data_IF_258342259973
#
_entry.id   IF_258342259973
#
_cell.length_a   1.000
_cell.length_b   1.000
_cell.length_c   1.000
_cell.angle_alpha   90.00
_cell.angle_beta   90.00
_cell.angle_gamma   90.00
#
_symmetry.space_group_name_H-M   'P 1'
#
loop_
_entity.id
_entity.type
_entity.pdbx_description
1 polymer ?
#
# COMPACT_ATOMS: atom_id res chain seq x y z
N UNK A 1 -20.03 -10.22 -4.93
CA UNK A 1 -19.70 -10.57 -6.21
C UNK A 1 -19.22 -9.18 -6.88
N UNK A 2 -18.51 -9.43 -7.71
CA UNK A 2 -18.10 -8.28 -8.24
C UNK A 2 -19.26 -7.63 -9.68
N UNK A 3 -19.55 -7.02 -9.44
CA UNK A 3 -21.23 -6.42 -10.96
C UNK A 3 -20.14 -5.85 -12.16
N UNK A 4 -20.83 -6.04 -13.04
CA UNK A 4 -20.48 -5.74 -14.21
C UNK A 4 -20.09 -3.80 -14.06
N UNK A 5 -20.72 -3.27 -13.23
CA UNK A 5 -20.99 -1.92 -13.32
C UNK A 5 -18.86 -2.15 -12.03
N UNK A 6 -19.11 -2.50 -11.56
CA UNK A 6 -17.53 -2.68 -11.11
C UNK A 6 -16.90 -2.86 -11.21
N UNK A 7 -16.80 -3.89 -12.24
CA UNK A 7 -15.67 -4.24 -13.62
C UNK A 7 -15.49 -3.12 -13.72
N UNK A 8 -15.80 -2.82 -14.68
CA UNK A 8 -15.82 -1.27 -15.49
C UNK A 8 -14.91 -0.10 -14.64
N UNK A 9 -15.63 -0.06 -13.60
CA UNK A 9 -14.49 1.27 -12.84
C UNK A 9 -13.09 0.35 -12.49
N UNK A 10 -13.26 -0.92 -12.65
CA UNK A 10 -11.60 -1.62 -11.85
C UNK A 10 -11.01 -1.70 -13.56
N UNK A 11 -11.73 -1.49 -13.94
CA UNK A 11 -10.72 -2.08 -15.33
C UNK A 11 -10.10 -0.64 -15.95
N UNK A 12 -11.17 0.68 -15.94
CA UNK A 12 -10.75 1.67 -15.88
C UNK A 12 -9.48 2.32 -14.85
N UNK A 13 -9.98 2.02 -13.78
CA UNK A 13 -8.85 2.45 -13.05
C UNK A 13 -7.54 1.83 -13.28
N UNK A 14 -7.64 0.19 -13.46
CA UNK A 14 -6.13 -0.31 -14.18
C UNK A 14 -5.63 0.14 -15.35
N UNK A 15 -6.05 0.60 -15.63
CA UNK A 15 -5.74 1.38 -17.44
C UNK A 15 -5.48 2.69 -16.79
N UNK A 16 -5.40 3.72 -15.84
CA UNK A 16 -5.01 4.43 -15.22
C UNK A 16 -3.56 4.33 -15.04
N UNK A 17 -3.88 3.51 -14.09
CA UNK A 17 -2.38 3.01 -13.51
C UNK A 17 -1.27 3.08 -14.68
N UNK A 18 -2.04 1.88 -15.27
CA UNK A 18 -0.95 1.74 -16.63
C UNK A 18 -0.42 3.34 -17.57
N UNK A 19 -1.36 3.79 -17.99
CA UNK A 19 -0.56 5.64 -18.19
C UNK A 19 0.00 6.18 -17.30
N UNK A 20 -0.19 6.07 -15.88
CA UNK A 20 0.73 6.34 -14.97
C UNK A 20 2.00 5.85 -14.91
N UNK A 21 1.79 4.43 -14.94
CA UNK A 21 2.74 3.48 -15.15
C UNK A 21 4.09 4.00 -16.56
N UNK A 22 3.29 4.29 -17.80
CA UNK A 22 4.41 4.75 -19.00
C UNK A 22 4.49 6.07 -18.81
N UNK A 23 3.97 6.47 -17.93
CA UNK A 23 4.06 8.34 -18.07
C UNK A 23 5.76 8.86 -17.66
N UNK A 24 6.45 9.74 -18.81
CA UNK A 24 7.85 9.93 -18.82
C UNK A 24 8.25 10.15 -17.06
N UNK A 25 7.28 11.06 -16.01
CA UNK A 25 7.32 11.46 -14.90
C UNK A 25 7.91 10.04 -13.99
N UNK A 26 7.33 9.18 -14.54
CA UNK A 26 6.93 7.91 -13.66
C UNK A 26 8.50 6.85 -14.50
N UNK A 27 9.06 7.21 -15.70
CA UNK A 27 10.17 6.68 -16.13
C UNK A 27 11.28 7.68 -15.00
N UNK A 28 11.44 8.44 -15.42
CA UNK A 28 12.25 8.97 -14.76
C UNK A 28 12.38 8.87 -13.20
N UNK A 29 11.46 8.45 -12.41
CA UNK A 29 11.32 8.02 -11.40
C UNK A 29 12.32 6.58 -10.89
N UNK A 30 11.70 5.90 -11.94
CA UNK A 30 12.40 4.26 -12.23
C UNK A 30 13.73 4.20 -12.65
N UNK A 31 14.12 5.59 -12.88
CA UNK A 31 15.73 5.73 -13.45
C UNK A 31 16.22 6.09 -12.32
N UNK A 32 15.71 6.81 -11.20
CA UNK A 32 16.83 7.68 -10.01
C UNK A 32 16.29 6.05 -9.02
N UNK A 33 15.10 5.51 -8.88
CA UNK A 33 15.78 4.43 -7.93
C UNK A 33 16.33 3.49 -8.51
N UNK A 34 16.65 3.13 -9.57
CA UNK A 34 17.93 2.41 -10.16
C UNK A 34 19.66 3.06 -9.80
N UNK A 35 19.59 4.02 -9.70
CA UNK A 35 20.48 4.98 -9.58
C UNK A 35 21.12 4.44 -8.33
N UNK A 36 19.68 5.48 -7.45
CA UNK A 36 20.08 4.97 -5.76
C UNK A 36 20.50 3.78 -5.32
N UNK A 37 20.24 2.47 -5.54
CA UNK A 37 20.16 1.15 -5.52
C UNK A 37 21.36 0.43 -5.99
N UNK A 38 22.00 1.42 -7.20
CA UNK A 38 23.24 0.67 -7.24
C UNK A 38 24.35 1.97 -6.45
N UNK A 39 24.34 2.60 -5.26
CA UNK A 39 25.44 3.76 -4.63
C UNK A 39 25.65 4.98 -5.68
N UNK A 40 24.54 4.68 -6.75
CA UNK A 40 24.69 6.41 -7.90
C UNK A 40 23.90 7.49 -7.51
N UNK A 41 23.44 7.32 -6.76
CA UNK A 41 22.45 8.62 -6.30
C UNK A 41 22.91 9.83 -6.16
N UNK A 42 22.43 10.73 -6.90
CA UNK A 42 22.71 12.15 -6.53
C UNK A 42 21.94 12.77 -5.95
N UNK A 43 21.04 12.50 -5.13
CA UNK A 43 19.77 13.05 -4.10
C UNK A 43 19.75 11.89 -3.14
N UNK A 44 19.15 12.18 -2.16
CA UNK A 44 18.28 11.13 -1.13
C UNK A 44 16.70 11.02 -2.21
N UNK A 45 15.93 9.76 -1.71
CA UNK A 45 14.74 9.79 -2.71
C UNK A 45 13.87 9.20 -1.08
N UNK A 46 12.69 10.67 -1.81
CA UNK A 46 11.51 11.06 -0.59
C UNK A 46 10.40 10.12 -1.29
N UNK A 47 10.10 9.20 -0.45
CA UNK A 47 8.56 8.48 -0.28
C UNK A 47 7.56 8.80 1.10
N UNK A 48 6.62 9.19 0.55
CA UNK A 48 5.52 9.27 1.57
C UNK A 48 4.83 8.26 1.79
N UNK A 49 4.82 7.46 2.59
CA UNK A 49 3.24 6.69 3.37
C UNK A 49 2.01 7.01 2.84
N UNK A 50 0.96 6.82 2.14
CA UNK A 50 0.02 7.34 1.96
C UNK A 50 -1.04 6.91 3.16
N UNK A 51 -0.75 5.87 4.02
CA UNK A 51 -1.48 4.98 5.28
C UNK A 51 -1.76 5.92 6.37
N UNK A 52 -1.41 7.37 6.69
CA UNK A 52 -1.72 8.01 7.23
C UNK A 52 -2.96 8.84 6.84
N UNK A 53 -3.13 9.67 5.55
CA UNK A 53 -4.05 10.61 4.64
C UNK A 53 -4.75 9.84 4.04
N UNK A 54 -4.50 8.13 3.74
CA UNK A 54 -5.72 7.37 2.92
C UNK A 54 -7.40 7.50 2.85
N UNK A 55 -7.75 7.17 4.76
CA UNK A 55 -8.75 7.54 5.24
C UNK A 55 -9.29 9.12 4.66
N UNK A 56 -8.88 10.16 4.68
CA UNK A 56 -9.47 10.87 3.91
C UNK A 56 -9.09 11.50 2.47
N UNK A 57 -8.53 10.64 1.72
CA UNK A 57 -7.89 10.79 0.34
C UNK A 57 -9.03 10.15 -0.35
N UNK A 58 -8.77 8.34 -0.34
CA UNK A 58 -9.18 7.23 -1.05
C UNK A 58 -10.81 7.26 -0.93
N UNK A 59 -11.30 6.96 0.52
CA UNK A 59 -12.55 7.55 0.60
C UNK A 59 -14.07 7.63 -0.20
N UNK A 60 -13.59 9.21 -0.61
CA UNK A 60 -14.30 9.98 -1.16
C UNK A 60 -14.45 10.01 -3.36
N UNK A 61 -13.29 9.21 -3.62
CA UNK A 61 -13.57 8.78 -5.10
C UNK A 61 -13.80 7.40 -5.03
N UNK A 62 -14.14 6.26 -4.11
CA UNK A 62 -14.55 5.28 -4.23
C UNK A 62 -16.10 5.31 -4.79
N UNK A 63 -16.18 4.37 -5.84
CA UNK A 63 -17.43 4.11 -6.73
C UNK A 63 -18.30 2.88 -6.56
N UNK A 64 -17.18 1.75 -6.59
CA UNK A 64 -17.61 0.65 -6.39
C UNK A 64 -18.25 0.24 -5.56
N UNK A 65 -19.50 -0.57 -5.78
CA UNK A 65 -20.54 -0.47 -4.49
C UNK A 65 -20.52 -1.80 -3.63
N UNK A 66 -20.06 -3.02 -4.20
CA UNK A 66 -19.25 -4.51 -4.06
C UNK A 66 -18.15 -4.20 -2.86
N UNK A 67 -18.12 -4.69 -1.31
CA UNK A 67 -17.04 -4.49 -0.85
C UNK A 67 -15.83 -5.08 -1.27
N UNK A 68 -15.87 -6.14 -2.14
CA UNK A 68 -14.56 -6.54 -2.47
C UNK A 68 -14.12 -5.72 -3.72
N UNK A 69 -15.12 -5.13 -4.76
CA UNK A 69 -14.28 -4.45 -4.94
C UNK A 69 -14.28 -3.02 -5.00
N UNK A 70 -14.95 -2.36 -4.01
CA UNK A 70 -14.26 -1.18 -3.04
C UNK A 70 -12.67 -1.26 -2.43
N UNK A 71 -12.71 -2.81 -2.14
CA UNK A 71 -11.19 -2.91 -2.07
C UNK A 71 -10.36 -3.15 -3.14
N UNK A 72 -10.74 -3.53 -3.90
CA UNK A 72 -9.65 -3.33 -4.96
C UNK A 72 -9.33 -2.47 -5.64
N UNK A 73 -10.44 -1.53 -5.63
CA UNK A 73 -10.87 -0.06 -6.04
C UNK A 73 -9.69 0.82 -5.30
N UNK A 74 -9.81 1.02 -3.77
CA UNK A 74 -8.50 1.36 -2.65
C UNK A 74 -7.32 0.89 -3.26
N UNK A 75 -7.06 -0.28 -3.37
CA UNK A 75 -5.41 -0.56 -3.79
C UNK A 75 -4.90 -0.24 -4.74
N UNK A 76 -5.84 0.05 -6.14
CA UNK A 76 -5.43 0.63 -7.26
C UNK A 76 -5.28 1.81 -7.30
N UNK A 77 -6.58 3.12 -6.31
CA UNK A 77 -5.77 4.04 -5.97
C UNK A 77 -4.53 4.39 -5.20
N UNK A 78 -4.19 3.55 -4.37
CA UNK A 78 -2.83 3.48 -3.70
C UNK A 78 -1.57 3.00 -4.60
N UNK A 79 -1.83 2.91 -5.81
CA UNK A 79 -0.50 2.53 -6.59
C UNK A 79 -0.04 3.99 -7.22
N UNK A 80 -1.38 4.47 -7.53
CA UNK A 80 -0.80 5.73 -8.20
C UNK A 80 -1.26 7.09 -8.20
N UNK A 81 -1.81 7.08 -6.66
CA UNK A 81 -2.16 8.59 -6.45
C UNK A 81 -1.10 9.36 -5.80
N UNK A 82 -0.03 8.86 -5.25
CA UNK A 82 1.17 9.68 -5.11
C UNK A 82 2.27 10.60 -6.05
N UNK A 83 1.70 9.71 -7.37
CA UNK A 83 2.41 10.55 -8.48
C UNK A 83 1.49 11.70 -9.24
N UNK A 84 0.57 11.47 -8.43
CA UNK A 84 -0.88 12.84 -8.72
C UNK A 84 -0.71 13.70 -8.28
N UNK A 85 -0.83 13.37 -6.73
CA UNK A 85 -1.34 13.97 -5.64
C UNK A 85 -0.17 14.57 -4.91
N UNK A 86 1.09 14.09 -4.64
CA UNK A 86 2.29 14.24 -3.99
C UNK A 86 3.31 14.77 -4.21
N UNK A 87 3.76 14.51 -5.65
CA UNK A 87 4.51 14.65 -6.28
C UNK A 87 5.80 14.04 -5.79
N UNK A 88 5.87 12.45 -4.68
CA UNK A 88 6.88 12.04 -4.65
C UNK A 88 7.81 11.52 -5.45
N UNK A 89 8.78 10.58 -4.62
CA UNK A 89 9.83 9.81 -5.78
C UNK A 89 8.88 8.34 -5.61
N UNK A 90 7.71 7.95 -5.37
CA UNK A 90 6.39 6.97 -5.71
C UNK A 90 7.04 6.23 -7.11
N UNK A 91 7.56 5.18 -7.11
CA UNK A 91 7.27 4.47 -8.79
C UNK A 91 5.69 3.53 -9.20
N UNK A 92 5.60 3.75 -9.95
CA UNK A 92 3.82 3.24 -9.86
C UNK A 92 4.26 2.22 -10.92
N UNK A 93 3.98 0.72 -10.34
CA UNK A 93 4.18 -0.54 -10.88
C UNK A 93 3.03 -0.71 -12.00
N UNK A 94 3.31 -1.70 -13.04
CA UNK A 94 2.54 -1.98 -14.24
C UNK A 94 1.93 -3.37 -13.45
N UNK A 95 2.21 -3.63 -12.45
CA UNK A 95 1.19 -4.59 -12.07
C UNK A 95 0.46 -4.74 -10.70
N UNK A 96 -0.72 -5.16 -10.79
CA UNK A 96 -1.81 -5.38 -9.16
C UNK A 96 -0.69 -6.24 -8.59
N UNK A 97 -0.01 -6.50 -7.12
CA UNK A 97 0.39 -7.18 -6.53
C UNK A 97 -1.04 -8.37 -5.81
N UNK A 98 -1.35 -9.30 -6.04
CA UNK A 98 -1.72 -9.93 -5.34
C UNK A 98 -1.16 -11.12 -3.68
N UNK A 99 -1.54 -10.62 -3.30
CA UNK A 99 -0.41 -11.36 -1.78
C UNK A 99 -1.13 -12.65 -1.19
N UNK A 100 -0.66 -13.80 -1.11
CA UNK A 100 -1.18 -15.10 -0.23
C UNK A 100 -1.82 -14.48 1.49
N UNK A 101 -2.50 -15.05 1.22
CA UNK A 101 -2.78 -14.19 3.07
C UNK A 101 -2.15 -15.67 3.69
N UNK A 102 -1.22 -15.92 4.17
CA UNK A 102 -0.89 -16.54 5.04
C UNK A 102 -0.71 -16.10 6.78
N UNK A 103 -0.84 -17.11 7.58
CA UNK A 103 -1.15 -17.63 9.10
C UNK A 103 0.40 -18.02 9.77
N UNK A 104 0.81 -16.94 10.26
CA UNK A 104 2.17 -17.30 10.99
C UNK A 104 2.11 -17.38 12.42
N UNK A 105 1.97 -18.52 13.18
CA UNK A 105 1.99 -18.66 14.33
C UNK A 105 3.15 -19.02 14.99
N UNK A 106 4.30 -18.02 15.58
CA UNK A 106 5.51 -18.23 15.99
C UNK A 106 5.48 -19.07 17.34
N UNK A 107 6.14 -20.14 17.57
CA UNK A 107 6.35 -21.78 18.34
C UNK A 107 4.59 -21.93 18.70
N UNK A 108 3.69 -21.58 17.93
CA UNK A 108 2.39 -21.99 18.38
C UNK A 108 1.46 -21.24 19.49
N UNK A 109 2.22 -19.88 19.19
CA UNK A 109 1.30 -18.64 19.94
C UNK A 109 0.72 -17.70 18.96
N UNK A 110 -0.25 -16.93 19.45
CA UNK A 110 -1.07 -16.07 18.85
C UNK A 110 -0.02 -14.52 19.47
N UNK A 111 0.13 -14.15 18.22
CA UNK A 111 0.50 -12.61 18.75
C UNK A 111 -0.39 -11.61 18.78
N UNK A 112 -1.01 -10.93 19.26
CA UNK A 112 -2.21 -9.92 19.04
C UNK A 112 -1.23 -8.38 19.17
N UNK A 113 -2.26 -7.42 18.55
CA UNK A 113 -1.70 -6.52 18.55
C UNK A 113 -2.70 -4.93 19.14
N UNK A 114 -2.30 -4.52 20.27
CA UNK A 114 -2.62 -3.42 21.06
C UNK A 114 -2.32 -1.85 19.96
N UNK A 115 -3.45 -1.28 19.57
CA UNK A 115 -3.23 0.13 18.58
C UNK A 115 -3.45 1.21 20.24
N UNK A 116 -2.23 2.41 19.53
CA UNK A 116 -2.95 3.26 20.45
C UNK A 116 -4.22 4.41 20.68
N UNK A 117 -4.91 4.44 19.63
CA UNK A 117 -5.98 4.78 19.26
C UNK A 117 -7.22 4.30 19.54
N UNK A 118 -6.99 2.80 19.94
CA UNK A 118 -7.85 1.78 20.20
C UNK A 118 -8.69 1.51 19.21
N UNK A 119 -7.98 1.38 17.89
CA UNK A 119 -8.45 1.10 16.48
C UNK A 119 -7.12 0.78 15.52
N UNK A 120 -7.55 -0.23 14.76
CA UNK A 120 -6.63 -0.50 13.95
C UNK A 120 -6.06 0.15 12.74
N UNK A 121 -6.61 1.18 12.63
CA UNK A 121 -5.74 2.09 11.89
C UNK A 121 -5.21 3.37 12.13
N UNK A 122 -5.03 3.36 13.69
CA UNK A 122 -4.06 3.76 14.20
C UNK A 122 -2.53 3.21 14.05
N UNK A 123 -1.48 4.14 13.82
CA UNK A 123 -0.50 3.59 13.52
C UNK A 123 0.81 2.92 14.43
N UNK A 124 0.28 3.73 15.79
CA UNK A 124 0.83 3.01 17.19
C UNK A 124 0.33 2.24 17.26
N UNK A 125 1.28 1.09 17.46
CA UNK A 125 0.75 -0.57 17.83
C UNK A 125 1.98 -1.06 18.67
N UNK A 126 1.50 -1.94 19.89
CA UNK A 126 2.29 -3.10 20.85
C UNK A 126 1.99 -4.20 20.29
N UNK A 127 2.90 -4.89 19.93
CA UNK A 127 2.89 -6.63 19.92
C UNK A 127 2.77 -7.03 21.16
N UNK A 128 2.28 -8.14 21.69
CA UNK A 128 1.72 -8.73 22.87
C UNK A 128 2.25 -9.95 22.68
N UNK A 129 3.23 -10.22 22.82
CA UNK A 129 3.85 -11.04 22.73
C UNK A 129 3.86 -12.32 24.13
N UNK A 130 3.74 -13.98 24.59
CA UNK A 130 4.10 -14.44 25.79
C UNK A 130 5.62 -14.32 26.13
N UNK A 131 5.48 -14.05 26.76
CA UNK A 131 7.34 -13.89 27.61
C UNK A 131 7.61 -15.36 28.29
N UNK A 132 8.47 -15.52 27.05
CA UNK A 132 9.00 -17.35 26.95
C UNK A 132 9.87 -17.35 28.32
N UNK A 133 9.89 -17.78 29.59
CA UNK A 133 11.04 -18.13 30.76
C UNK A 133 12.02 -17.48 30.99
N UNK A 134 12.15 -16.55 31.56
CA UNK A 134 13.38 -16.35 32.38
C UNK A 134 14.35 -17.47 32.42
N UNK A 135 15.31 -17.72 31.49
CA UNK A 135 16.80 -18.22 32.15
C UNK A 135 16.97 -18.21 32.84
N UNK A 136 16.39 -18.78 34.02
CA UNK A 136 17.89 -18.68 35.54
C UNK A 136 19.06 -18.80 35.45
N UNK A 137 19.81 -17.72 35.25
CA UNK A 137 21.17 -18.37 35.19
C UNK A 137 21.29 -18.28 37.03
#
# INVERSE_FOLDING_TARGET
>A
MITAADREILRALAQRQLEAHHSPKNQERMALWKRHNACQGERPIVHIEMDTFEQEIIPPLLRCEGEMARQLETALYRNFLNLTLLDDDWVVPDYFPVVWRTWFHPLGHEITRTFAGGDSHSLGHQFNYVKIGRAHV
#
